data_IF_185083167759
#
_entry.id   IF_185083167759
#
_cell.length_a   1.000
_cell.length_b   1.000
_cell.length_c   1.000
_cell.angle_alpha   90.00
_cell.angle_beta   90.00
_cell.angle_gamma   90.00
#
_symmetry.space_group_name_H-M   'P 1'
#
loop_
_entity.id
_entity.type
_entity.pdbx_description
1 polymer ?
#
# COMPACT_ATOMS: atom_id res chain seq x y z
N UNK A 1 12.54 7.08 2.02
CA UNK A 1 12.96 6.53 3.23
C UNK A 1 12.64 4.94 3.19
N UNK A 2 13.19 4.12 4.44
CA UNK A 2 12.66 2.95 4.42
C UNK A 2 12.74 2.52 6.09
N UNK A 3 11.49 2.18 6.51
CA UNK A 3 11.23 1.74 7.78
C UNK A 3 10.21 0.57 8.04
N UNK A 4 10.50 -0.19 9.27
CA UNK A 4 9.68 -0.63 9.85
C UNK A 4 8.18 -0.61 10.28
N UNK A 5 7.27 -1.27 9.60
CA UNK A 5 6.16 -1.54 10.17
C UNK A 5 5.12 -2.22 10.65
N UNK A 6 4.25 -2.14 10.88
CA UNK A 6 3.06 -3.58 11.23
C UNK A 6 1.51 -3.29 11.11
N UNK A 7 1.16 -4.03 10.28
CA UNK A 7 0.01 -4.11 9.67
C UNK A 7 -1.11 -5.25 10.67
N UNK A 8 -1.70 -4.95 11.27
CA UNK A 8 -2.24 -6.20 12.11
C UNK A 8 -0.97 -6.98 12.90
N UNK A 9 -0.52 -8.41 12.68
CA UNK A 9 0.40 -8.96 13.64
C UNK A 9 1.73 -9.06 12.42
N UNK A 10 1.90 -8.46 11.94
CA UNK A 10 2.95 -8.74 10.39
C UNK A 10 3.50 -7.56 10.47
N UNK A 11 5.09 -7.86 10.28
CA UNK A 11 6.12 -7.05 10.36
C UNK A 11 5.63 -6.20 8.28
N UNK A 12 5.80 -5.19 7.91
CA UNK A 12 6.11 -5.08 7.03
C UNK A 12 7.39 -3.70 6.65
N UNK A 13 7.80 -3.64 5.02
CA UNK A 13 8.69 -2.76 5.16
C UNK A 13 7.72 -1.54 4.56
N UNK A 14 8.03 -0.57 4.99
CA UNK A 14 7.06 0.53 4.55
C UNK A 14 8.11 1.81 3.88
N UNK A 15 8.22 1.99 2.88
CA UNK A 15 8.65 3.24 1.88
C UNK A 15 8.04 4.50 2.60
N UNK A 16 8.55 5.47 2.26
CA UNK A 16 8.08 6.71 2.96
C UNK A 16 8.71 7.66 1.85
N UNK A 17 7.78 8.18 1.14
CA UNK A 17 8.23 9.05 0.05
C UNK A 17 6.88 10.37 -0.06
N UNK A 18 7.34 11.38 0.27
CA UNK A 18 6.79 12.73 -0.12
C UNK A 18 6.17 12.71 -0.97
N UNK A 19 7.01 12.39 -2.26
CA UNK A 19 6.30 12.71 -3.58
C UNK A 19 4.88 11.68 -4.35
N UNK A 20 4.58 11.00 -3.53
CA UNK A 20 3.37 10.03 -3.88
C UNK A 20 2.09 10.95 -3.57
N UNK A 21 1.33 10.25 -4.35
CA UNK A 21 0.29 11.12 -4.27
C UNK A 21 -0.70 10.19 -2.90
N UNK A 22 -0.97 8.91 -3.23
CA UNK A 22 -1.39 8.10 -2.77
C UNK A 22 -0.34 6.87 -1.65
N UNK A 23 -1.09 5.80 -1.08
CA UNK A 23 -0.24 4.95 -0.42
C UNK A 23 -0.48 3.85 -1.22
N UNK A 24 0.71 2.56 -1.04
CA UNK A 24 0.23 1.58 -1.74
C UNK A 24 0.99 0.55 -1.04
N UNK A 25 0.20 -0.28 -0.78
CA UNK A 25 0.48 -1.69 -0.77
C UNK A 25 0.71 -3.05 -1.52
N UNK A 26 1.48 -3.48 -1.50
CA UNK A 26 2.11 -5.09 -2.25
C UNK A 26 0.64 -6.08 -2.27
N UNK A 27 0.22 -6.14 -3.69
CA UNK A 27 -0.73 -7.19 -3.57
C UNK A 27 -0.33 -8.61 -2.78
N UNK A 28 0.90 -8.99 -2.83
CA UNK A 28 1.25 -9.95 -1.89
C UNK A 28 0.93 -9.54 -0.64
N UNK A 29 0.79 -8.73 0.20
CA UNK A 29 0.71 -8.37 1.40
C UNK A 29 -0.85 -8.88 1.52
N UNK A 30 -1.79 -7.88 0.93
CA UNK A 30 -2.91 -7.49 0.56
C UNK A 30 -3.83 -9.21 0.98
N UNK A 31 -3.05 -10.33 0.14
CA UNK A 31 -3.12 -11.63 0.00
C UNK A 31 -3.07 -12.40 1.09
N UNK A 32 -2.05 -12.04 1.54
CA UNK A 32 -1.56 -12.70 2.47
C UNK A 32 -1.99 -12.83 4.05
N UNK A 33 -2.84 -11.02 4.04
CA UNK A 33 -3.44 -10.90 5.79
C UNK A 33 -4.84 -10.93 5.04
N UNK A 34 -5.48 -11.39 4.32
CA UNK A 34 -6.77 -11.76 3.84
C UNK A 34 -7.85 -10.69 3.23
N UNK A 35 -6.83 -9.47 3.04
CA UNK A 35 -7.69 -8.00 3.41
C UNK A 35 -8.60 -7.67 2.25
N UNK A 36 -9.68 -6.79 2.33
CA UNK A 36 -11.02 -7.04 1.94
C UNK A 36 -10.51 -5.71 0.43
N UNK A 37 -10.40 -5.93 -0.61
CA UNK A 37 -10.57 -5.22 -1.63
C UNK A 37 -12.12 -4.35 -2.07
N UNK A 38 -11.86 -3.22 -1.84
CA UNK A 38 -13.31 -3.03 -2.46
C UNK A 38 -12.70 -2.26 -3.70
N UNK A 39 -13.43 -2.57 -4.75
CA UNK A 39 -13.48 -2.55 -6.32
C UNK A 39 -13.98 -0.93 -6.47
N UNK A 40 -12.91 -0.30 -7.13
CA UNK A 40 -13.15 1.02 -7.81
C UNK A 40 -13.25 0.76 -9.39
N UNK A 41 -13.43 0.12 -10.04
CA UNK A 41 -13.63 0.35 -11.40
C UNK A 41 -12.24 0.51 -12.11
N UNK A 42 -11.04 0.13 -11.31
CA UNK A 42 -9.53 0.32 -11.71
C UNK A 42 -9.27 1.50 -11.96
N UNK A 43 -8.47 1.71 -11.02
CA UNK A 43 -7.52 2.95 -11.03
C UNK A 43 -6.44 3.09 -11.70
N UNK A 44 -5.84 3.36 -12.76
CA UNK A 44 -4.64 3.53 -13.13
C UNK A 44 -3.55 5.05 -12.53
N UNK A 45 -2.51 4.11 -12.09
CA UNK A 45 -1.57 5.27 -11.49
C UNK A 45 -0.25 5.41 -12.23
N UNK A 46 -0.01 6.13 -12.75
CA UNK A 46 1.31 6.90 -13.37
C UNK A 46 2.46 6.98 -11.97
N UNK A 47 3.06 6.43 -12.41
CA UNK A 47 4.59 5.74 -11.36
C UNK A 47 5.55 7.04 -11.85
N UNK A 48 6.62 7.09 -11.02
CA UNK A 48 7.84 8.41 -11.23
C UNK A 48 8.72 8.02 -13.28
N UNK A 49 8.25 6.60 -13.08
CA UNK A 49 8.82 6.07 -14.54
C UNK A 49 8.06 6.47 -15.84
N UNK A 50 6.75 7.28 -15.62
CA UNK A 50 6.39 7.62 -16.83
C UNK A 50 5.14 6.01 -17.25
N UNK A 51 5.34 4.83 -16.65
CA UNK A 51 4.28 3.92 -16.82
C UNK A 51 3.10 3.74 -15.61
N UNK A 52 1.79 3.34 -16.03
CA UNK A 52 0.88 3.07 -15.50
C UNK A 52 0.68 1.68 -15.17
N UNK A 53 0.72 1.83 -14.00
CA UNK A 53 0.00 0.27 -12.91
C UNK A 53 -1.22 0.10 -12.94
N UNK A 54 -2.06 -0.73 -13.07
CA UNK A 54 -3.26 -0.76 -12.93
C UNK A 54 -3.89 -1.23 -11.44
N UNK A 55 -4.40 -0.44 -10.20
CA UNK A 55 -5.02 -1.02 -9.39
C UNK A 55 -6.08 -1.72 -9.05
N UNK A 56 -5.25 -3.16 -8.10
CA UNK A 56 -6.73 -4.05 -8.40
C UNK A 56 -8.02 -3.64 -7.61
N UNK A 57 -7.55 -2.19 -7.21
CA UNK A 57 -8.91 -1.49 -5.88
C UNK A 57 -8.27 -1.06 -4.77
N UNK A 58 -9.00 -0.52 -3.53
CA UNK A 58 -8.55 -0.14 -2.43
C UNK A 58 -8.87 -0.88 -0.76
N UNK A 59 -7.83 -0.99 -0.34
CA UNK A 59 -8.20 -1.56 0.75
C UNK A 59 -8.39 -0.32 1.51
N UNK A 60 -9.42 -0.32 2.58
CA UNK A 60 -9.97 1.00 3.35
C UNK A 60 -9.63 0.07 5.07
N UNK A 61 -9.35 1.61 6.03
CA UNK A 61 -9.27 0.94 6.93
C UNK A 61 -8.30 0.41 7.81
N UNK A 62 -7.04 0.69 6.87
CA UNK A 62 -5.61 -0.29 7.31
C UNK A 62 -5.14 0.45 8.04
N UNK A 63 -4.54 0.02 9.12
CA UNK A 63 -3.79 0.59 10.44
C UNK A 63 -2.27 -0.11 10.31
N UNK A 64 -1.72 1.25 10.18
CA UNK A 64 -0.40 1.17 9.86
C UNK A 64 0.47 1.37 11.55
N UNK A 65 0.91 0.40 12.24
CA UNK A 65 1.95 1.05 13.00
C UNK A 65 3.17 1.35 12.43
N UNK A 66 4.45 2.21 13.02
CA UNK A 66 5.62 2.88 12.15
C UNK A 66 6.41 2.50 13.60
N UNK A 67 7.58 2.15 13.34
CA UNK A 67 8.81 2.46 15.05
C UNK A 67 9.24 3.37 15.12
N UNK A 68 9.24 4.35 15.84
CA UNK A 68 9.54 5.83 15.81
C UNK A 68 8.95 6.79 15.94
N UNK A 69 7.44 6.49 15.25
CA UNK A 69 6.41 8.01 15.57
C UNK A 69 5.01 7.31 16.18
#
# INVERSE_FOLDING_TARGET
MKVRGEIADREVLVLIDSGATHNFISAQIVDQLGMELVDTGGYGVMMGTRKVEMGRGICRGVVLTIQGL
#
